data_IF_435168256067
#
_entry.id   IF_435168256067
#
_cell.length_a   1.000
_cell.length_b   1.000
_cell.length_c   1.000
_cell.angle_alpha   90.00
_cell.angle_beta   90.00
_cell.angle_gamma   90.00
#
_symmetry.space_group_name_H-M   'P 1'
#
loop_
_entity.id
_entity.type
_entity.pdbx_description
1 polymer ?
#
# COMPACT_ATOMS: atom_id res chain seq x y z
N UNK A 1 -22.39 5.90 8.18
CA UNK A 1 -23.75 5.35 8.24
C UNK A 1 -24.12 5.29 9.41
N UNK A 2 -25.39 5.43 10.15
CA UNK A 2 -25.84 4.82 11.38
C UNK A 2 -26.93 4.59 11.16
N UNK A 3 -27.23 3.14 11.59
CA UNK A 3 -28.27 2.04 10.81
C UNK A 3 -29.20 1.35 12.23
N UNK A 4 -30.40 1.12 11.96
CA UNK A 4 -30.92 0.24 12.83
C UNK A 4 -31.86 -0.67 12.00
N UNK A 5 -31.37 -1.82 12.05
CA UNK A 5 -31.64 -3.16 11.67
C UNK A 5 -30.75 -3.58 10.50
N UNK A 6 -32.03 -3.60 9.04
CA UNK A 6 -30.79 -3.39 7.96
C UNK A 6 -31.15 -1.69 7.05
N UNK A 7 -31.59 -0.79 8.05
CA UNK A 7 -31.88 0.42 7.70
C UNK A 7 -30.95 1.52 7.43
N UNK A 8 -30.39 2.50 6.77
CA UNK A 8 -29.79 3.62 7.41
C UNK A 8 -30.57 4.40 7.83
N UNK A 9 -30.18 4.97 9.20
CA UNK A 9 -30.94 5.70 9.67
C UNK A 9 -30.15 7.70 9.78
N UNK A 10 -28.92 7.59 9.42
CA UNK A 10 -28.21 8.84 9.67
C UNK A 10 -27.26 8.60 8.08
N UNK A 11 -26.63 10.01 7.60
CA UNK A 11 -25.50 9.95 7.01
C UNK A 11 -25.03 10.93 7.42
N UNK A 12 -23.09 10.42 8.25
CA UNK A 12 -22.32 11.16 9.10
C UNK A 12 -21.26 11.99 7.99
N UNK A 13 -20.11 12.68 8.56
CA UNK A 13 -18.83 13.00 8.34
C UNK A 13 -19.39 13.76 6.84
N UNK A 14 -19.86 14.48 6.57
CA UNK A 14 -20.18 15.58 5.78
C UNK A 14 -18.89 16.20 5.05
N UNK A 15 -17.76 16.12 5.66
CA UNK A 15 -16.85 16.98 5.83
C UNK A 15 -15.96 17.46 4.38
N UNK A 16 -16.36 16.16 3.63
CA UNK A 16 -15.46 16.12 2.23
C UNK A 16 -16.74 16.28 1.22
N UNK A 17 -18.03 16.65 1.40
CA UNK A 17 -19.18 16.92 0.51
C UNK A 17 -18.77 17.85 -0.72
N UNK A 18 -18.99 17.71 -2.02
CA UNK A 18 -19.05 18.69 -2.81
C UNK A 18 -19.64 18.47 -4.09
N UNK A 19 -20.04 19.31 -4.94
CA UNK A 19 -20.20 18.66 -6.28
C UNK A 19 -19.35 18.29 -7.16
N UNK A 20 -19.71 16.99 -7.65
CA UNK A 20 -18.81 16.52 -8.32
C UNK A 20 -18.92 15.55 -9.28
N UNK A 21 -18.41 14.62 -9.80
CA UNK A 21 -18.99 13.44 -10.74
C UNK A 21 -18.83 12.43 -9.71
N UNK A 22 -20.62 11.45 -9.91
CA UNK A 22 -20.58 10.55 -9.42
C UNK A 22 -19.35 9.29 -8.92
N UNK A 23 -18.86 8.90 -9.99
CA UNK A 23 -17.91 7.88 -10.39
C UNK A 23 -17.30 8.45 -9.15
N UNK A 24 -16.21 9.52 -8.69
CA UNK A 24 -16.30 9.97 -7.32
C UNK A 24 -16.26 9.00 -6.59
N UNK A 25 -17.57 9.16 -6.33
CA UNK A 25 -17.79 8.31 -4.85
C UNK A 25 -17.74 7.03 -4.67
N UNK A 26 -17.91 6.64 -6.23
CA UNK A 26 -18.42 4.71 -6.14
C UNK A 26 -16.56 4.74 -6.33
N UNK A 27 -15.64 5.15 -6.93
CA UNK A 27 -14.38 4.99 -6.43
C UNK A 27 -13.67 4.95 -5.40
N UNK A 28 -14.83 5.77 -4.41
CA UNK A 28 -14.47 5.82 -2.83
C UNK A 28 -14.75 4.43 -2.45
N UNK A 29 -15.20 3.96 -2.43
CA UNK A 29 -16.21 2.90 -2.22
C UNK A 29 -15.69 1.60 -2.23
N UNK A 30 -14.67 1.83 -3.80
CA UNK A 30 -13.49 0.30 -4.48
C UNK A 30 -12.13 1.01 -3.34
N UNK A 31 -11.74 2.06 -2.87
CA UNK A 31 -10.74 2.28 -1.68
C UNK A 31 -10.93 1.65 -0.48
N UNK A 32 -12.03 2.01 -0.08
CA UNK A 32 -12.95 1.84 1.35
C UNK A 32 -12.81 0.15 1.19
N UNK A 33 -12.90 -0.48 0.27
CA UNK A 33 -13.24 -2.16 0.08
C UNK A 33 -11.88 -2.72 0.14
N UNK A 34 -10.54 -2.21 -0.23
CA UNK A 34 -9.44 -2.75 0.13
C UNK A 34 -8.88 -3.33 1.75
N UNK A 35 -9.57 -2.74 2.79
CA UNK A 35 -9.99 -2.71 4.08
C UNK A 35 -10.82 -3.80 4.27
N UNK A 36 -12.24 -3.42 4.06
CA UNK A 36 -13.09 -4.53 4.54
C UNK A 36 -13.79 -4.66 3.19
N UNK A 37 -14.16 -5.81 2.84
CA UNK A 37 -15.16 -6.36 1.57
C UNK A 37 -16.27 -5.87 2.10
N UNK A 38 -17.20 -5.86 1.14
CA UNK A 38 -18.77 -5.56 1.34
C UNK A 38 -19.10 -6.23 0.75
N UNK A 39 -20.27 -6.85 -0.56
CA UNK A 39 -20.75 -7.29 -1.67
C UNK A 39 -19.80 -6.98 -2.96
N UNK A 40 -19.59 -7.51 -4.19
CA UNK A 40 -18.84 -7.54 -5.47
C UNK A 40 -19.04 -5.87 -6.23
N UNK A 41 -18.43 -5.23 -6.72
CA UNK A 41 -18.68 -3.96 -7.15
C UNK A 41 -19.46 -3.95 -8.38
N UNK A 42 -19.72 -5.01 -8.97
CA UNK A 42 -20.79 -4.84 -9.86
C UNK A 42 -22.01 -5.20 -9.42
N UNK A 43 -22.33 -5.68 -8.69
CA UNK A 43 -23.53 -5.55 -7.51
C UNK A 43 -23.82 -3.97 -7.01
N UNK A 44 -22.47 -3.79 -6.59
CA UNK A 44 -22.79 -2.50 -6.11
C UNK A 44 -22.92 -1.26 -6.94
N UNK A 45 -22.71 -1.69 -7.96
CA UNK A 45 -22.34 -0.62 -9.01
C UNK A 45 -24.43 -0.92 -9.78
N UNK A 46 -24.97 -2.35 -10.12
CA UNK A 46 -25.89 -2.53 -10.46
C UNK A 46 -26.69 -1.79 -9.26
N UNK A 47 -26.85 -2.01 -7.56
CA UNK A 47 -27.55 -0.94 -7.23
C UNK A 47 -28.20 0.03 -7.07
N UNK A 48 -26.83 0.73 -7.03
CA UNK A 48 -26.85 2.12 -7.40
C UNK A 48 -27.80 2.43 -8.97
N UNK A 49 -27.53 2.46 -9.78
CA UNK A 49 -28.00 2.50 -11.17
C UNK A 49 -29.64 2.09 -10.89
N UNK A 50 -30.20 0.98 -9.73
CA UNK A 50 -31.12 0.46 -9.83
C UNK A 50 -32.05 1.68 -8.76
N UNK A 51 -30.92 2.46 -7.90
CA UNK A 51 -31.75 3.29 -7.20
C UNK A 51 -32.00 4.56 -7.55
N UNK A 52 -31.80 4.58 -8.83
CA UNK A 52 -31.81 5.83 -9.66
C UNK A 52 -30.39 6.98 -10.28
N UNK A 53 -29.49 6.36 -9.97
CA UNK A 53 -28.25 6.75 -10.05
C UNK A 53 -27.70 7.17 -11.80
N UNK A 54 -26.77 7.65 -12.14
CA UNK A 54 -26.45 7.26 -13.07
C UNK A 54 -25.55 6.06 -13.13
N UNK A 55 -25.75 5.55 -14.89
CA UNK A 55 -25.09 4.77 -15.47
C UNK A 55 -23.51 5.24 -14.98
N UNK A 56 -23.24 3.87 -14.69
CA UNK A 56 -21.47 3.66 -14.31
C UNK A 56 -20.82 3.47 -15.38
N UNK A 57 -19.68 4.66 -15.12
CA UNK A 57 -18.71 5.14 -16.20
C UNK A 57 -17.40 4.12 -15.56
N UNK A 58 -16.89 3.44 -15.87
CA UNK A 58 -15.98 2.62 -15.23
C UNK A 58 -14.60 2.87 -15.49
N UNK A 59 -14.24 3.75 -17.22
CA UNK A 59 -13.08 4.19 -16.53
C UNK A 59 -12.61 5.74 -15.85
N UNK A 60 -14.33 6.13 -15.88
CA UNK A 60 -13.77 7.34 -14.88
C UNK A 60 -13.84 7.05 -13.58
N UNK A 61 -14.33 5.53 -12.80
CA UNK A 61 -14.12 5.71 -12.11
C UNK A 61 -12.08 4.46 -11.65
N UNK A 62 -11.68 4.03 -12.82
CA UNK A 62 -9.94 3.98 -12.91
C UNK A 62 -9.93 5.38 -12.73
N UNK A 63 -9.95 6.35 -13.30
CA UNK A 63 -9.66 7.34 -13.37
C UNK A 63 -9.50 8.15 -12.00
N UNK A 64 -10.47 8.30 -11.17
CA UNK A 64 -10.57 8.55 -9.90
C UNK A 64 -10.54 7.57 -8.67
N UNK A 65 -10.22 6.15 -9.00
CA UNK A 65 -9.27 5.15 -7.96
C UNK A 65 -8.03 6.04 -7.69
N UNK A 66 -7.58 5.74 -9.27
CA UNK A 66 -5.97 6.31 -9.36
C UNK A 66 -5.78 7.75 -8.75
N UNK A 67 -6.35 8.52 -9.30
CA UNK A 67 -6.29 9.93 -8.52
C UNK A 67 -6.56 10.12 -7.10
N UNK A 68 -7.61 9.19 -6.33
CA UNK A 68 -7.38 9.44 -4.87
C UNK A 68 -6.22 9.05 -4.14
N UNK A 69 -5.78 8.24 -5.19
CA UNK A 69 -4.66 6.95 -4.57
C UNK A 69 -3.49 7.96 -4.19
N UNK A 70 -3.51 8.64 -5.39
CA UNK A 70 -2.32 9.73 -5.01
C UNK A 70 -1.94 10.39 -3.34
N UNK A 71 -3.16 10.52 -3.21
CA UNK A 71 -3.74 11.56 -2.12
C UNK A 71 -3.35 10.23 -0.28
N UNK A 72 -3.62 9.69 -0.76
CA UNK A 72 -3.50 8.19 0.10
C UNK A 72 -2.14 7.52 0.30
N UNK A 73 -1.31 7.73 -1.21
CA UNK A 73 0.00 6.53 -0.92
C UNK A 73 1.29 7.46 -0.76
N UNK A 74 1.00 8.47 0.87
CA UNK A 74 1.95 9.03 1.23
C UNK A 74 2.86 7.87 1.42
N UNK A 75 4.15 8.31 1.90
CA UNK A 75 5.35 7.26 2.46
C UNK A 75 5.40 7.91 3.87
N UNK A 76 5.15 6.86 4.48
CA UNK A 76 5.38 7.20 6.02
C UNK A 76 6.82 7.70 6.48
N UNK A 77 6.69 9.32 6.87
CA UNK A 77 7.53 10.32 7.19
C UNK A 77 8.39 9.66 8.30
N UNK A 78 9.21 8.32 8.60
CA UNK A 78 9.53 7.59 9.83
C UNK A 78 10.94 8.45 9.96
N UNK A 79 12.12 8.82 9.10
CA UNK A 79 12.98 9.81 8.53
C UNK A 79 12.82 11.15 9.00
N UNK A 80 11.69 11.49 9.20
CA UNK A 80 11.71 13.29 8.98
C UNK A 80 11.73 13.54 10.46
N UNK A 81 12.66 14.35 11.45
CA UNK A 81 12.31 14.38 12.58
C UNK A 81 11.58 15.60 12.91
N UNK A 82 10.80 16.35 12.32
CA UNK A 82 9.88 17.37 12.41
C UNK A 82 8.63 16.66 12.12
N UNK A 83 8.95 15.49 12.04
CA UNK A 83 7.21 14.57 11.73
C UNK A 83 6.47 14.49 13.10
N UNK A 84 5.29 14.79 13.59
CA UNK A 84 4.63 14.09 14.43
C UNK A 84 4.70 12.76 14.68
N UNK A 85 5.14 12.06 15.99
CA UNK A 85 5.33 10.42 15.84
C UNK A 85 3.59 10.05 15.27
N UNK A 86 3.58 9.10 14.35
CA UNK A 86 2.74 8.22 14.22
C UNK A 86 1.73 7.47 15.56
N UNK A 87 0.12 7.92 15.33
CA UNK A 87 -0.25 6.83 17.03
C UNK A 87 0.27 5.26 16.73
N UNK A 88 0.14 5.10 15.59
CA UNK A 88 0.90 3.24 15.41
C UNK A 88 1.62 3.36 14.17
N UNK A 89 2.92 3.30 14.54
CA UNK A 89 3.22 3.15 13.43
C UNK A 89 3.44 2.14 12.68
N UNK A 90 3.20 1.07 12.66
CA UNK A 90 3.48 -0.40 12.84
C UNK A 90 1.98 -0.87 11.78
N UNK A 91 0.93 0.47 11.91
CA UNK A 91 -0.33 -0.10 11.30
C UNK A 91 -0.39 1.37 10.02
N UNK A 92 0.52 2.51 10.38
CA UNK A 92 0.59 3.55 9.46
C UNK A 92 1.21 2.91 8.31
N UNK A 93 3.15 2.02 8.67
CA UNK A 93 3.26 1.44 7.55
C UNK A 93 2.65 0.33 6.42
N UNK A 94 1.44 -0.21 7.61
CA UNK A 94 0.93 -1.72 6.53
C UNK A 94 -0.24 -0.49 5.93
N UNK A 95 -1.22 0.49 6.16
CA UNK A 95 -2.02 1.50 5.33
C UNK A 95 -0.85 2.00 4.34
N UNK A 96 0.37 2.59 4.66
CA UNK A 96 0.71 3.06 3.44
C UNK A 96 1.51 2.34 2.34
N UNK A 97 1.79 0.97 3.05
CA UNK A 97 2.45 0.49 1.65
C UNK A 97 1.03 -0.26 0.85
N UNK A 98 0.44 -0.43 1.12
CA UNK A 98 -0.96 -1.02 0.37
C UNK A 98 -1.21 0.12 -0.54
N UNK A 99 -1.56 1.32 0.02
CA UNK A 99 -1.83 2.29 -0.70
C UNK A 99 -0.82 2.76 -1.68
N UNK A 100 0.67 2.47 -1.76
CA UNK A 100 1.87 2.74 -2.75
C UNK A 100 1.31 1.53 -3.77
N UNK A 101 1.40 0.34 -3.17
CA UNK A 101 1.43 -0.86 -3.88
C UNK A 101 0.14 -0.60 -4.89
N UNK A 102 -1.14 -0.58 -4.65
CA UNK A 102 -2.22 -0.33 -5.52
C UNK A 102 -2.37 0.79 -6.15
N UNK A 103 -1.64 2.36 -5.80
CA UNK A 103 -1.73 3.33 -6.57
C UNK A 103 -0.24 2.82 -7.92
N UNK A 104 0.65 2.22 -7.96
CA UNK A 104 1.10 1.51 -9.03
C UNK A 104 0.75 0.47 -9.64
N UNK A 105 -0.36 -0.35 -9.43
CA UNK A 105 -1.00 -1.21 -10.30
C UNK A 105 -1.69 -0.37 -11.00
N UNK A 106 -2.69 0.38 -10.20
CA UNK A 106 -3.81 1.35 -10.94
C UNK A 106 -3.11 2.30 -12.17
N UNK A 107 -2.12 3.14 -11.98
CA UNK A 107 -1.11 3.71 -12.78
C UNK A 107 -0.35 2.89 -14.11
N UNK A 108 -0.65 1.20 -13.78
CA UNK A 108 -0.43 0.69 -14.87
C UNK A 108 -1.60 0.41 -15.78
N UNK A 109 -2.64 0.05 -15.14
CA UNK A 109 -3.81 -0.27 -15.86
C UNK A 109 -4.22 1.00 -16.46
N UNK A 110 -4.23 2.73 -15.85
CA UNK A 110 -4.73 3.41 -16.54
C UNK A 110 -3.78 3.61 -17.97
N UNK A 111 -2.37 3.34 -17.20
CA UNK A 111 -1.19 3.78 -18.87
C UNK A 111 -1.59 2.88 -20.05
N UNK A 112 -2.11 1.22 -19.96
CA UNK A 112 -2.83 0.38 -20.35
C UNK A 112 -0.64 -0.39 -20.54
N UNK A 113 -0.05 -0.47 -19.53
CA UNK A 113 0.95 -0.97 -19.42
C UNK A 113 0.68 -2.45 -18.34
N UNK A 114 1.36 -3.66 -19.38
CA UNK A 114 1.41 -5.05 -18.58
C UNK A 114 2.54 -4.87 -17.61
N UNK A 115 2.19 -5.24 -16.26
CA UNK A 115 3.14 -5.70 -15.09
C UNK A 115 3.89 -6.32 -14.93
N UNK A 116 5.11 -6.97 -15.03
CA UNK A 116 6.01 -8.41 -15.00
C UNK A 116 5.95 -8.74 -13.44
N UNK A 117 5.92 -9.88 -13.02
CA UNK A 117 6.34 -10.27 -11.86
C UNK A 117 7.31 -9.25 -11.54
N UNK A 118 7.60 -8.70 -10.52
CA UNK A 118 8.61 -8.32 -9.71
C UNK A 118 9.91 -9.33 -9.19
N UNK A 119 11.26 -9.16 -9.38
CA UNK A 119 12.12 -9.76 -8.99
C UNK A 119 12.56 -9.88 -7.13
N UNK A 120 12.17 -11.26 -6.41
CA UNK A 120 11.75 -11.38 -4.90
C UNK A 120 13.26 -12.42 -4.94
N UNK A 121 14.27 -11.78 -4.73
CA UNK A 121 15.19 -12.70 -4.73
C UNK A 121 15.31 -13.35 -3.13
N UNK A 122 15.58 -14.50 -2.79
CA UNK A 122 15.65 -15.62 -1.46
C UNK A 122 16.87 -15.11 -0.95
N UNK A 123 16.99 -14.59 0.58
CA UNK A 123 18.18 -14.40 1.04
C UNK A 123 18.27 -15.84 2.48
N UNK A 124 19.41 -15.71 2.86
CA UNK A 124 19.43 -16.61 4.30
C UNK A 124 18.80 -15.66 5.45
N UNK A 125 18.76 -16.25 6.58
CA UNK A 125 17.94 -15.68 8.01
C UNK A 125 18.71 -14.82 8.49
N UNK A 126 18.81 -13.52 8.49
CA UNK A 126 20.06 -12.45 9.26
C UNK A 126 19.96 -13.16 10.43
N UNK A 127 21.58 -12.36 10.72
CA UNK A 127 22.30 -12.59 12.05
C UNK A 127 21.41 -12.30 13.35
N UNK A 128 20.72 -11.23 13.24
CA UNK A 128 19.91 -11.58 14.33
C UNK A 128 18.43 -11.87 14.67
N UNK A 129 18.12 -13.01 13.27
CA UNK A 129 16.59 -13.46 13.15
C UNK A 129 15.80 -14.17 14.33
N UNK A 130 16.83 -15.10 15.10
CA UNK A 130 16.21 -15.88 16.76
C UNK A 130 16.04 -14.70 17.85
N UNK A 131 16.38 -13.92 17.58
CA UNK A 131 16.42 -12.58 18.54
C UNK A 131 15.11 -12.06 18.25
N UNK A 132 14.75 -11.57 16.94
CA UNK A 132 13.39 -11.47 16.49
C UNK A 132 12.26 -12.23 16.58
N UNK A 133 12.49 -13.66 16.56
CA UNK A 133 11.41 -14.75 16.96
C UNK A 133 11.69 -14.38 17.99
N UNK A 134 12.78 -14.42 19.23
CA UNK A 134 12.19 -14.49 20.27
C UNK A 134 11.23 -13.24 21.26
N UNK A 135 11.52 -11.83 20.48
CA UNK A 135 11.01 -10.99 20.94
C UNK A 135 9.21 -11.20 20.68
N UNK A 136 9.13 -11.53 19.40
CA UNK A 136 7.95 -11.76 18.67
C UNK A 136 6.71 -12.50 19.95
N UNK A 137 7.60 -14.05 19.92
CA UNK A 137 7.29 -14.71 20.90
C UNK A 137 6.75 -13.92 22.59
N UNK A 138 7.63 -13.18 23.18
CA UNK A 138 7.42 -12.63 24.25
C UNK A 138 6.24 -11.59 24.05
N UNK A 139 5.76 -11.42 23.00
CA UNK A 139 4.80 -10.15 22.68
C UNK A 139 3.63 -10.78 22.78
N UNK A 140 3.64 -12.43 22.24
CA UNK A 140 2.19 -12.71 21.80
C UNK A 140 2.33 -13.42 22.97
N UNK A 141 3.05 -14.53 23.61
CA UNK A 141 2.96 -15.29 24.76
C UNK A 141 2.73 -15.07 26.02
N UNK A 142 3.84 -13.77 26.37
CA UNK A 142 3.53 -13.14 28.09
C UNK A 142 2.97 -11.36 28.22
N UNK A 143 3.59 -11.14 27.03
CA UNK A 143 2.91 -9.85 27.20
C UNK A 143 1.32 -9.27 26.73
N UNK A 144 0.60 -9.75 25.32
CA UNK A 144 -0.53 -9.53 25.19
C UNK A 144 -1.31 -9.80 25.96
N UNK A 145 -1.65 -11.49 26.59
CA UNK A 145 -2.48 -12.09 27.39
C UNK A 145 -2.86 -11.21 28.62
N UNK A 146 -1.94 -10.58 29.47
CA UNK A 146 -1.86 -9.64 30.14
C UNK A 146 -2.04 -8.53 30.59
N UNK A 147 -2.69 -7.49 29.26
CA UNK A 147 -2.74 -6.23 28.99
C UNK A 147 -4.19 -6.39 28.87
N UNK A 148 -4.89 -5.23 29.91
CA UNK A 148 -6.29 -4.91 30.05
C UNK A 148 -6.38 -3.83 29.04
N UNK A 149 -6.11 -3.39 28.91
CA UNK A 149 -6.14 -2.08 27.84
C UNK A 149 -6.03 -1.79 26.50
N UNK A 150 -7.33 -1.51 25.77
CA UNK A 150 -7.35 -1.41 24.13
C UNK A 150 -6.04 -0.69 23.79
N UNK A 151 -5.69 0.36 24.30
CA UNK A 151 -4.40 1.07 23.38
C UNK A 151 -3.51 0.36 23.93
N UNK A 152 -2.95 0.07 25.12
CA UNK A 152 -1.57 -0.67 25.26
C UNK A 152 -1.43 -2.28 24.00
N UNK A 153 -2.75 -3.17 24.18
CA UNK A 153 -2.81 -3.96 23.29
C UNK A 153 -2.25 -3.93 22.05
N UNK A 154 -3.13 -2.54 21.22
CA UNK A 154 -2.85 -2.02 19.88
C UNK A 154 -1.51 -1.78 19.68
N UNK A 155 -0.64 -0.95 21.04
CA UNK A 155 0.41 -0.38 20.57
C UNK A 155 1.58 -1.47 20.83
N UNK A 156 1.24 -2.83 21.48
CA UNK A 156 2.31 -4.48 21.58
C UNK A 156 2.11 -4.77 20.27
N UNK A 157 0.94 -4.87 19.37
CA UNK A 157 0.98 -5.46 18.39
C UNK A 157 1.14 -4.38 17.17
N UNK A 158 1.19 -3.31 17.42
CA UNK A 158 2.20 -1.99 16.31
C UNK A 158 3.61 -2.50 16.45
N UNK A 159 4.19 -2.96 17.71
CA UNK A 159 5.65 -3.13 17.83
C UNK A 159 5.92 -4.56 17.47
N UNK A 160 5.25 -5.41 17.40
CA UNK A 160 5.43 -6.67 16.44
C UNK A 160 5.25 -6.79 14.96
N UNK A 161 4.66 -6.15 14.51
CA UNK A 161 4.30 -5.39 12.93
C UNK A 161 6.14 -4.94 12.88
N UNK A 162 6.62 -3.65 13.02
CA UNK A 162 7.93 -2.99 13.42
C UNK A 162 8.56 -4.26 13.51
N UNK A 163 8.93 -4.83 14.29
CA UNK A 163 10.04 -6.25 14.56
C UNK A 163 9.85 -7.28 13.82
N UNK A 164 9.00 -7.61 13.04
CA UNK A 164 8.47 -8.64 11.68
C UNK A 164 9.02 -7.50 10.59
N UNK A 165 9.20 -6.43 9.93
CA UNK A 165 9.46 -5.38 9.27
C UNK A 165 10.90 -5.25 9.10
N UNK A 166 11.40 -5.76 10.57
CA UNK A 166 12.85 -4.98 10.61
C UNK A 166 13.58 -6.11 10.37
N UNK A 167 13.11 -7.23 10.84
CA UNK A 167 13.44 -8.86 10.34
C UNK A 167 13.71 -9.11 8.79
N UNK A 168 12.38 -8.60 8.25
CA UNK A 168 12.74 -8.74 6.49
C UNK A 168 13.54 -7.51 5.99
N UNK A 169 14.04 -6.55 6.62
CA UNK A 169 14.88 -5.59 5.98
C UNK A 169 16.06 -6.28 6.25
N UNK A 170 16.48 -6.77 7.67
CA UNK A 170 17.59 -7.33 7.77
C UNK A 170 17.85 -8.73 6.92
N UNK A 171 16.99 -9.24 6.58
CA UNK A 171 17.01 -10.30 5.83
C UNK A 171 17.21 -9.88 4.04
N UNK A 172 16.12 -9.46 3.52
CA UNK A 172 16.28 -9.35 2.14
C UNK A 172 16.39 -7.81 2.22
N UNK A 173 16.59 -6.98 2.56
CA UNK A 173 16.69 -5.24 2.48
C UNK A 173 17.76 -4.93 1.30
N UNK A 174 19.15 -5.73 1.70
CA UNK A 174 20.18 -5.65 0.67
C UNK A 174 20.74 -6.13 -0.81
N UNK A 175 19.72 -7.39 -0.65
CA UNK A 175 19.53 -8.27 -1.69
C UNK A 175 18.52 -7.27 -2.81
N UNK A 176 17.45 -6.60 -2.44
CA UNK A 176 16.41 -6.09 -2.60
C UNK A 176 17.07 -4.74 -3.94
N UNK A 177 17.83 -4.14 -2.60
CA UNK A 177 18.82 -2.74 -3.58
C UNK A 177 19.41 -2.69 -4.10
N UNK A 178 20.53 -4.19 -3.93
CA UNK A 178 21.13 -4.62 -5.04
C UNK A 178 20.39 -4.86 -6.64
N UNK A 179 19.64 -5.62 -6.55
CA UNK A 179 18.62 -5.93 -7.32
C UNK A 179 17.87 -5.33 -8.53
N UNK A 180 17.54 -3.89 -7.41
CA UNK A 180 16.88 -2.42 -7.71
C UNK A 180 17.36 -1.61 -8.28
N UNK A 181 18.68 -1.11 -8.30
CA UNK A 181 20.24 -1.11 -8.29
C UNK A 181 19.90 -1.37 -9.83
N UNK A 182 20.51 -2.89 -10.02
CA UNK A 182 20.78 -3.54 -11.40
C UNK A 182 19.75 -2.73 -12.26
N UNK A 183 18.67 -2.90 -12.30
CA UNK A 183 17.26 -2.71 -13.09
C UNK A 183 17.66 -1.29 -13.50
N UNK A 184 17.30 -0.23 -12.59
CA UNK A 184 18.15 0.88 -13.07
C UNK A 184 19.00 1.29 -14.01
N UNK A 185 19.95 0.72 -13.60
CA UNK A 185 21.30 0.54 -14.13
C UNK A 185 20.83 0.28 -15.38
N UNK A 186 20.65 -0.92 -15.86
CA UNK A 186 19.89 -1.39 -17.28
C UNK A 186 18.92 0.05 -17.63
N UNK A 187 18.44 0.13 -17.06
CA UNK A 187 17.36 1.04 -17.84
C UNK A 187 17.73 2.76 -18.31
N UNK A 188 19.05 2.78 -16.83
CA UNK A 188 19.68 4.26 -17.94
C UNK A 188 20.68 4.42 -18.82
N UNK A 189 21.19 3.21 -18.65
CA UNK A 189 22.86 2.68 -19.53
C UNK A 189 23.55 3.59 -18.53
N UNK A 190 23.70 3.39 -17.15
CA UNK A 190 24.63 4.36 -16.54
C UNK A 190 24.77 3.24 -15.07
N UNK A 191 26.03 3.13 -14.59
CA UNK A 191 26.36 3.02 -13.32
C UNK A 191 26.21 3.76 -12.35
N UNK A 192 25.96 3.33 -10.85
CA UNK A 192 25.91 4.03 -9.79
C UNK A 192 26.50 3.29 -8.39
N UNK A 193 27.34 4.23 -7.45
CA UNK A 193 27.92 3.67 -6.92
C UNK A 193 26.99 3.22 -5.63
N UNK A 194 25.24 3.21 -5.12
CA UNK A 194 24.87 2.45 -4.21
C UNK A 194 23.59 2.56 -4.77
N UNK A 195 22.02 2.07 -3.92
CA UNK A 195 21.02 2.00 -4.71
C UNK A 195 20.37 3.53 -4.40
N UNK A 196 20.74 3.96 -3.52
CA UNK A 196 20.25 5.88 -3.42
C UNK A 196 20.81 6.74 -4.33
N UNK A 197 21.53 6.64 -4.72
CA UNK A 197 22.45 7.24 -5.95
C UNK A 197 21.50 6.76 -6.93
N UNK A 198 21.34 5.62 -7.14
CA UNK A 198 20.63 5.15 -8.60
C UNK A 198 19.21 5.59 -8.87
N UNK A 199 18.12 5.05 -7.50
CA UNK A 199 17.16 5.76 -6.96
C UNK A 199 16.93 7.11 -7.53
N UNK A 200 18.10 7.91 -6.63
CA UNK A 200 17.95 9.71 -7.09
C UNK A 200 18.06 9.67 -8.96
N UNK A 201 18.59 8.97 -9.18
CA UNK A 201 18.91 9.09 -10.82
C UNK A 201 17.81 9.04 -11.62
N UNK A 202 16.68 8.13 -11.35
CA UNK A 202 15.51 7.10 -11.61
C UNK A 202 14.54 8.38 -11.59
N UNK A 203 14.69 8.79 -10.10
CA UNK A 203 13.48 10.08 -9.95
C UNK A 203 13.55 11.19 -11.10
N UNK A 204 15.30 11.55 -11.01
CA UNK A 204 15.72 12.40 -12.34
C UNK A 204 15.30 12.48 -13.43
N UNK A 205 15.29 11.28 -13.74
CA UNK A 205 15.57 10.66 -15.49
C UNK A 205 13.33 10.53 -15.93
N UNK A 206 12.96 10.08 -14.82
CA UNK A 206 11.39 10.39 -15.02
C UNK A 206 10.66 11.89 -14.71
N UNK A 207 11.19 12.74 -14.06
CA UNK A 207 10.59 13.80 -14.03
C UNK A 207 11.33 14.58 -15.75
N UNK A 208 12.25 14.16 -15.91
CA UNK A 208 13.08 14.92 -17.39
C UNK A 208 12.82 14.54 -18.60
N UNK A 209 11.99 13.11 -18.28
CA UNK A 209 11.16 12.68 -19.29
C UNK A 209 12.52 11.94 -20.44
N UNK A 210 13.27 11.79 -19.23
CA UNK A 210 14.66 10.83 -19.84
C UNK A 210 14.35 9.33 -20.28
N UNK A 211 13.68 8.50 -19.71
CA UNK A 211 13.26 7.15 -19.24
C UNK A 211 11.42 6.88 -20.48
N UNK A 212 11.42 6.32 -20.77
CA UNK A 212 10.21 5.48 -21.56
C UNK A 212 9.45 5.47 -20.26
N UNK A 213 8.14 5.78 -20.35
CA UNK A 213 6.99 5.82 -19.53
C UNK A 213 6.72 4.20 -19.00
N UNK A 214 6.41 3.76 -19.68
CA UNK A 214 6.12 1.88 -19.29
C UNK A 214 7.32 1.48 -18.54
N UNK A 215 8.62 2.18 -18.73
CA UNK A 215 9.78 1.42 -18.30
C UNK A 215 9.77 2.32 -16.75
N UNK A 216 9.51 3.38 -16.89
CA UNK A 216 9.20 4.04 -15.16
C UNK A 216 8.67 3.24 -14.46
N UNK A 217 7.04 3.56 -15.10
CA UNK A 217 5.93 2.42 -14.35
C UNK A 217 6.07 0.67 -13.85
N UNK A 218 6.34 0.39 -14.67
CA UNK A 218 7.32 -0.96 -14.07
C UNK A 218 8.73 -0.82 -12.76
N UNK A 219 9.21 0.42 -13.39
CA UNK A 219 10.55 0.08 -12.17
C UNK A 219 9.57 0.93 -10.74
N UNK A 220 8.48 1.22 -10.76
CA UNK A 220 7.64 2.26 -9.62
C UNK A 220 6.98 0.89 -9.14
N UNK A 221 6.32 -0.64 -10.04
CA UNK A 221 5.75 -1.21 -9.63
C UNK A 221 6.76 -1.92 -8.87
N UNK A 222 7.91 -2.48 -9.59
CA UNK A 222 9.00 -3.46 -8.77
C UNK A 222 9.05 -2.78 -7.72
N UNK A 223 9.84 -1.46 -7.05
CA UNK A 223 10.00 -1.09 -6.11
C UNK A 223 8.86 -1.43 -4.81
N UNK A 224 7.43 -0.94 -5.37
CA UNK A 224 6.66 -1.10 -4.48
C UNK A 224 6.18 -2.61 -3.67
N UNK A 225 6.20 -3.42 -4.89
CA UNK A 225 6.04 -5.00 -4.73
C UNK A 225 7.46 -5.41 -3.69
N UNK A 226 8.66 -4.95 -3.98
CA UNK A 226 9.83 -5.22 -2.79
C UNK A 226 9.49 -4.53 -1.47
N UNK A 227 8.71 -3.31 -0.91
CA UNK A 227 8.71 -2.76 0.11
C UNK A 227 7.91 -3.29 0.64
N UNK A 228 6.56 -4.08 -0.60
CA UNK A 228 5.35 -5.01 0.25
C UNK A 228 5.93 -6.69 0.55
N UNK A 229 7.11 -6.84 0.13
CA UNK A 229 6.94 -7.96 0.59
C UNK A 229 7.72 -7.73 1.72
N UNK A 230 8.75 -6.82 2.41
CA UNK A 230 9.52 -6.47 3.58
C UNK A 230 8.36 -6.43 4.51
N UNK A 231 7.40 -5.76 4.68
CA UNK A 231 6.03 -5.67 5.20
C UNK A 231 4.87 -6.73 4.99
N UNK A 232 5.24 -8.12 4.27
CA UNK A 232 4.49 -9.07 3.87
C UNK A 232 3.56 -9.69 5.28
N UNK A 233 5.01 -10.27 6.06
CA UNK A 233 4.22 -10.76 7.50
C UNK A 233 3.72 -9.78 8.76
N UNK A 234 4.55 -8.48 8.50
CA UNK A 234 3.71 -7.51 9.51
C UNK A 234 2.22 -7.22 9.01
N UNK A 235 1.65 -7.73 7.68
CA UNK A 235 0.75 -7.26 7.16
C UNK A 235 -0.60 -8.38 7.15
N UNK A 236 0.10 -9.51 7.46
CA UNK A 236 -1.24 -10.71 7.52
C UNK A 236 -1.57 -10.84 6.58
N UNK A 237 -3.03 -11.12 6.32
CA UNK A 237 -4.12 -11.45 5.34
C UNK A 237 -4.47 -9.88 4.82
N UNK A 238 -3.54 -8.85 4.88
CA UNK A 238 -3.50 -7.83 4.33
C UNK A 238 -2.73 -7.70 3.27
N UNK A 239 -1.20 -8.42 3.25
CA UNK A 239 -0.13 -8.94 2.62
C UNK A 239 -1.09 -9.10 0.73
N UNK A 240 -2.18 -9.66 0.66
CA UNK A 240 -2.73 -10.08 -0.50
C UNK A 240 -3.46 -8.92 -1.24
N UNK A 241 -4.06 -7.91 -0.41
CA UNK A 241 -5.04 -6.86 -0.25
C UNK A 241 -4.52 -6.34 -1.83
N UNK A 242 -5.31 -6.09 -3.22
CA UNK A 242 -5.54 -5.23 -4.33
C UNK A 242 -6.80 -5.06 -4.35
N UNK A 243 -7.34 -3.95 -5.67
CA UNK A 243 -8.61 -3.92 -5.62
C UNK A 243 -9.26 -4.54 -6.11
N UNK A 244 -10.65 -4.65 -5.60
CA UNK A 244 -11.41 -5.46 -6.19
C UNK A 244 -12.17 -5.35 -7.78
N UNK A 245 -12.08 -6.58 -8.60
CA UNK A 245 -12.51 -6.58 -10.06
C UNK A 245 -13.97 -5.00 -9.95
N UNK A 246 -13.44 -4.50 -11.17
CA UNK A 246 -14.93 -3.80 -11.78
C UNK A 246 -15.75 -4.47 -12.08
N UNK A 247 -15.43 -5.79 -12.93
CA UNK A 247 -15.99 -6.20 -13.94
C UNK A 247 -16.60 -7.67 -13.33
#
# INVERSE_FOLDING_TARGET
FLFEGDRVTALLDWELVHYGDPMADLAMLCLRMLFQGFVPLPEAFSAYEEAGGYPVDLARVRYWRLLFQTGFARRSRLHDPDAPPPPNLGMNLVYSTIHRRVLSEALADAAGVDLPPATLPEAPPGKYDRSYGIALDDIRDTILPRLSDQQSAVKAKGMARLIKWWRAIERFGRVFDATEKSEIESALDQGFADHSAAWSAFCGAVAEKRIESDRAIILCNAHEMREAALMSDAMGSLAATSFAPLE
#
